data_IF_593542389945
#
_entry.id   IF_593542389945
#
_cell.length_a   1.000
_cell.length_b   1.000
_cell.length_c   1.000
_cell.angle_alpha   90.00
_cell.angle_beta   90.00
_cell.angle_gamma   90.00
#
_symmetry.space_group_name_H-M   'P 1'
#
loop_
_entity.id
_entity.type
_entity.pdbx_description
1 polymer ?
#
# COMPACT_ATOMS: atom_id res chain seq x y z
N UNK A 1 28.96 12.76 5.96
CA UNK A 1 27.77 11.48 6.30
C UNK A 1 26.28 12.06 6.93
N UNK A 2 25.38 12.45 5.94
CA UNK A 2 24.54 13.48 6.87
C UNK A 2 23.39 12.08 7.42
N UNK A 3 23.13 12.39 8.60
CA UNK A 3 22.66 11.25 9.45
C UNK A 3 20.85 11.23 9.07
N UNK A 4 20.11 11.86 7.74
CA UNK A 4 19.61 11.81 7.54
C UNK A 4 19.66 12.53 5.75
N UNK A 5 18.91 10.92 4.98
CA UNK A 5 18.74 11.65 3.54
C UNK A 5 17.36 12.18 3.83
N UNK A 6 16.41 12.15 4.74
CA UNK A 6 15.49 12.61 4.72
C UNK A 6 15.08 13.95 5.64
N UNK A 7 15.11 14.84 5.03
CA UNK A 7 15.03 16.08 6.43
C UNK A 7 14.29 16.03 7.28
N UNK A 8 14.08 16.79 8.25
CA UNK A 8 14.04 16.57 10.22
C UNK A 8 12.31 16.41 9.75
N UNK A 9 11.44 17.31 8.89
CA UNK A 9 10.66 17.51 8.75
C UNK A 9 9.77 15.94 8.19
N UNK A 10 10.40 15.34 6.82
CA UNK A 10 10.30 14.24 6.91
C UNK A 10 10.17 13.12 6.91
N UNK A 11 11.00 13.38 8.06
CA UNK A 11 11.49 11.86 8.65
C UNK A 11 10.31 12.35 10.06
N UNK A 12 9.71 13.32 11.12
CA UNK A 12 8.54 13.13 11.28
C UNK A 12 7.02 13.15 10.96
N UNK A 13 7.01 13.63 9.55
CA UNK A 13 5.68 12.71 8.37
C UNK A 13 5.62 11.45 8.24
N UNK A 14 6.86 10.78 7.78
CA UNK A 14 6.92 9.19 8.14
C UNK A 14 6.79 8.41 9.21
N UNK A 15 7.08 9.39 10.74
CA UNK A 15 6.60 8.52 11.77
C UNK A 15 5.50 9.04 11.83
N UNK A 16 4.52 9.78 11.61
CA UNK A 16 3.37 9.80 11.56
C UNK A 16 2.58 8.86 11.12
N UNK A 17 3.44 8.85 9.45
CA UNK A 17 2.86 7.73 8.51
C UNK A 17 2.84 6.68 9.62
N UNK A 18 4.10 6.04 9.69
CA UNK A 18 3.83 4.91 11.04
C UNK A 18 3.59 4.42 11.91
N UNK A 19 3.02 5.64 12.64
CA UNK A 19 1.92 5.50 13.70
C UNK A 19 0.75 5.05 13.82
N UNK A 20 0.22 5.91 12.17
CA UNK A 20 -1.05 5.90 11.71
C UNK A 20 -1.45 4.49 11.08
N UNK A 21 -0.30 3.87 10.75
CA UNK A 21 -0.72 2.70 9.78
C UNK A 21 -0.35 0.85 10.75
N UNK A 22 0.62 1.26 11.97
CA UNK A 22 0.61 0.72 13.32
C UNK A 22 -0.88 0.61 13.46
N UNK A 23 -1.37 1.70 14.13
CA UNK A 23 -2.61 1.93 14.50
C UNK A 23 -3.97 0.77 14.05
N UNK A 24 -3.57 1.26 12.48
CA UNK A 24 -4.46 0.82 11.41
C UNK A 24 -4.46 -0.62 11.29
N UNK A 25 -3.49 -0.87 11.25
CA UNK A 25 -3.10 -2.32 11.08
C UNK A 25 -3.37 -3.36 12.69
N UNK A 26 -3.46 -2.97 14.18
CA UNK A 26 -4.01 -3.13 15.03
C UNK A 26 -5.33 -3.26 15.28
N UNK A 27 -6.20 -2.41 15.08
CA UNK A 27 -7.58 -2.38 14.78
C UNK A 27 -8.11 -3.56 13.91
N UNK A 28 -7.52 -3.35 12.72
CA UNK A 28 -8.23 -4.61 11.39
C UNK A 28 -7.58 -5.76 11.80
N UNK A 29 -6.47 -6.61 13.02
CA UNK A 29 -6.25 -7.24 13.30
C UNK A 29 -7.27 -7.93 14.31
N UNK A 30 -7.21 -6.74 15.03
CA UNK A 30 -8.44 -6.96 16.44
C UNK A 30 -9.88 -7.82 15.54
N UNK A 31 -9.93 -6.79 14.74
CA UNK A 31 -11.39 -7.50 13.89
C UNK A 31 -11.48 -8.30 13.29
N UNK A 32 -10.47 -8.63 12.58
CA UNK A 32 -9.79 -10.42 12.04
C UNK A 32 -10.49 -11.26 13.18
N UNK A 33 -9.66 -11.21 14.15
CA UNK A 33 -9.93 -12.00 15.06
C UNK A 33 -11.00 -11.98 15.70
N UNK A 34 -12.07 -11.19 16.21
CA UNK A 34 -13.02 -11.29 16.14
C UNK A 34 -14.01 -12.32 15.15
N UNK A 35 -13.91 -11.53 13.76
CA UNK A 35 -14.66 -11.96 12.90
C UNK A 35 -14.65 -12.95 12.03
N UNK A 36 -13.32 -13.25 11.68
CA UNK A 36 -12.46 -13.94 10.80
C UNK A 36 -12.76 -13.37 9.29
N UNK A 37 -12.98 -12.06 8.99
CA UNK A 37 -13.27 -12.16 7.75
C UNK A 37 -11.58 -11.50 6.88
N UNK A 38 -11.31 -12.18 5.58
CA UNK A 38 -10.22 -12.06 5.38
C UNK A 38 -9.79 -10.88 4.85
N UNK A 39 -10.36 -9.94 4.87
CA UNK A 39 -10.25 -8.74 3.96
C UNK A 39 -9.50 -7.73 5.21
N UNK A 40 -9.92 -8.30 6.47
CA UNK A 40 -8.94 -7.24 7.54
C UNK A 40 -8.00 -7.68 7.64
N UNK A 41 -7.60 -8.97 7.46
CA UNK A 41 -6.21 -9.82 7.51
C UNK A 41 -5.72 -9.29 6.84
N UNK A 42 -6.08 -8.79 5.18
CA UNK A 42 -5.31 -8.63 4.03
C UNK A 42 -4.54 -7.28 4.57
N UNK A 43 -5.80 -6.38 4.76
CA UNK A 43 -5.00 -4.71 5.03
C UNK A 43 -4.64 -4.72 6.56
N UNK A 44 -4.59 -5.21 7.42
CA UNK A 44 -3.49 -5.57 8.54
C UNK A 44 -2.04 -5.67 7.91
N UNK A 45 -2.27 -6.76 7.43
CA UNK A 45 -0.46 -7.05 6.90
C UNK A 45 -0.13 -5.99 5.90
N UNK A 46 -0.81 -5.44 5.27
CA UNK A 46 -0.64 -4.13 4.57
C UNK A 46 -0.10 -3.03 5.36
N UNK A 47 -0.88 -2.74 6.23
CA UNK A 47 -0.37 -1.68 7.09
C UNK A 47 0.96 -1.94 8.35
N UNK A 48 0.86 -3.37 8.42
CA UNK A 48 2.08 -3.51 9.68
C UNK A 48 3.10 -3.27 8.53
N UNK A 49 3.01 -3.87 6.87
CA UNK A 49 4.29 -3.91 6.04
C UNK A 49 4.85 -2.02 6.08
N UNK A 50 3.50 -1.50 5.93
CA UNK A 50 3.88 0.10 5.86
C UNK A 50 4.48 0.48 7.35
N UNK A 51 4.46 0.23 8.05
CA UNK A 51 5.11 0.57 9.04
C UNK A 51 6.65 0.09 9.35
N UNK A 52 6.71 -0.89 8.85
CA UNK A 52 7.75 -1.68 9.33
C UNK A 52 8.52 -0.56 7.81
N UNK A 53 8.70 -0.53 6.74
CA UNK A 53 9.11 0.47 5.66
C UNK A 53 9.19 1.08 6.44
N UNK A 54 8.41 2.12 6.64
CA UNK A 54 8.88 3.62 7.74
C UNK A 54 9.44 3.49 8.41
N UNK A 55 9.98 2.48 9.10
CA UNK A 55 10.57 2.63 10.37
C UNK A 55 12.12 1.89 9.88
N UNK A 56 12.38 1.20 8.83
CA UNK A 56 13.27 1.00 8.34
C UNK A 56 13.48 2.62 7.54
N UNK A 57 13.09 3.08 6.61
CA UNK A 57 13.54 4.66 5.73
C UNK A 57 13.85 5.23 7.15
N UNK A 58 13.52 5.30 8.05
CA UNK A 58 14.20 6.58 9.13
C UNK A 58 14.87 5.89 9.61
N UNK A 59 15.44 5.02 10.26
CA UNK A 59 16.96 4.80 10.52
C UNK A 59 18.00 4.12 9.21
N UNK A 60 17.57 4.17 7.97
CA UNK A 60 18.19 3.34 7.41
C UNK A 60 18.53 4.71 5.69
N UNK A 61 17.80 5.48 6.18
CA UNK A 61 18.10 6.53 4.98
C UNK A 61 16.97 5.75 3.75
N UNK A 62 16.78 6.23 2.36
CA UNK A 62 16.18 5.52 1.51
C UNK A 62 16.69 4.87 0.79
N UNK A 63 17.94 5.46 0.44
CA UNK A 63 18.94 4.60 -0.58
C UNK A 63 18.98 3.22 -0.31
N UNK A 64 19.78 3.10 1.33
CA UNK A 64 19.86 1.55 1.56
C UNK A 64 18.73 0.95 2.01
N UNK A 65 18.00 1.28 2.18
CA UNK A 65 16.23 0.58 2.30
C UNK A 65 16.10 0.16 0.83
N UNK A 66 15.66 0.92 -0.13
CA UNK A 66 15.80 0.63 -1.58
C UNK A 66 16.27 -0.21 -2.21
N UNK A 67 17.62 -0.24 -1.87
CA UNK A 67 18.64 -0.77 -2.61
C UNK A 67 18.52 -2.30 -2.13
N UNK A 68 18.53 -2.31 -0.96
CA UNK A 68 17.77 -3.67 -0.23
C UNK A 68 17.39 -4.93 -0.80
N UNK A 69 17.72 -6.39 -1.71
CA UNK A 69 16.93 -7.13 -2.46
C UNK A 69 15.58 -7.14 -1.11
N UNK A 70 15.46 -7.17 -0.05
CA UNK A 70 14.33 -8.06 0.12
C UNK A 70 13.49 -6.98 0.71
N UNK A 71 13.52 -6.18 0.10
CA UNK A 71 12.36 -4.85 0.77
C UNK A 71 11.75 -4.32 -0.27
N UNK A 72 11.92 -4.68 -1.58
CA UNK A 72 11.38 -4.34 -2.58
C UNK A 72 10.16 -5.71 -2.46
N UNK A 73 10.18 -6.99 -2.41
CA UNK A 73 9.21 -8.00 -2.47
C UNK A 73 8.25 -7.83 -1.31
N UNK A 74 9.13 -7.44 -0.06
CA UNK A 74 8.17 -7.07 1.00
C UNK A 74 7.14 -6.22 1.09
N UNK A 75 7.55 -5.11 0.48
CA UNK A 75 6.82 -3.76 0.11
C UNK A 75 5.73 -3.95 -1.09
N UNK A 76 5.73 -4.79 -1.90
CA UNK A 76 5.00 -5.17 -2.63
C UNK A 76 4.04 -6.07 -1.74
N UNK A 77 4.01 -6.30 -0.94
CA UNK A 77 2.54 -7.18 0.12
C UNK A 77 1.59 -5.38 0.55
N UNK A 78 2.47 -4.27 0.15
CA UNK A 78 1.42 -3.03 0.99
C UNK A 78 0.35 -3.07 -0.31
N UNK A 79 0.33 -3.10 -1.55
CA UNK A 79 -0.65 -2.84 -2.82
C UNK A 79 -1.27 -4.26 -2.96
N UNK A 80 -0.44 -5.19 -2.57
CA UNK A 80 -1.18 -6.73 -3.28
C UNK A 80 -1.89 -6.61 -1.66
N UNK A 81 -1.93 -6.63 -0.89
CA UNK A 81 -3.38 -6.96 0.46
C UNK A 81 -3.98 -6.09 0.79
N UNK A 82 -3.74 -4.86 0.04
CA UNK A 82 -5.44 -3.72 0.05
C UNK A 82 -6.18 -4.27 -0.68
N UNK A 83 -5.47 -4.61 -2.06
CA UNK A 83 -6.27 -5.42 -3.22
C UNK A 83 -6.52 -6.42 -3.35
N UNK A 84 -6.22 -7.61 -2.46
CA UNK A 84 -6.61 -8.81 -2.06
C UNK A 84 -8.25 -8.41 -1.25
N UNK A 85 -7.55 -7.49 -0.32
CA UNK A 85 -8.84 -7.38 0.97
C UNK A 85 -10.57 -6.91 0.29
N UNK A 86 -9.78 -5.24 -0.68
CA UNK A 86 -10.94 -4.85 -1.72
C UNK A 86 -11.26 -6.33 -2.01
N UNK A 87 -10.56 -7.25 -3.01
CA UNK A 87 -11.32 -8.67 -3.49
C UNK A 87 -12.37 -9.30 -2.86
N UNK A 88 -12.06 -9.47 -1.16
CA UNK A 88 -12.76 -10.09 -0.89
C UNK A 88 -14.00 -9.94 0.12
N UNK A 89 -13.63 -7.99 0.20
CA UNK A 89 -14.74 -7.02 0.36
C UNK A 89 -16.09 -7.14 -0.03
N UNK A 90 -15.44 -6.70 -1.83
CA UNK A 90 -16.45 -6.46 -2.49
C UNK A 90 -17.20 -7.71 -3.29
N UNK A 91 -16.84 -8.53 -3.58
CA UNK A 91 -17.13 -9.91 -4.11
C UNK A 91 -17.64 -10.99 -3.11
N UNK A 92 -18.94 -11.60 -3.44
CA UNK A 92 -19.95 -12.52 -2.61
C UNK A 92 -18.91 -13.75 -2.91
N UNK A 93 -18.33 -13.89 -4.20
CA UNK A 93 -17.42 -15.26 -4.34
C UNK A 93 -16.23 -14.94 -3.91
N UNK A 94 -15.32 -15.68 -2.71
CA UNK A 94 -14.21 -14.97 -1.92
C UNK A 94 -13.32 -16.18 -2.98
N UNK A 95 -13.44 -16.58 -3.86
CA UNK A 95 -12.81 -17.01 -5.00
C UNK A 95 -11.52 -16.41 -5.06
N UNK A 96 -12.17 -14.74 -5.74
CA UNK A 96 -11.07 -13.76 -6.45
C UNK A 96 -10.75 -13.22 -5.34
N UNK A 97 -10.47 -13.10 -4.29
CA UNK A 97 -9.54 -12.72 -3.34
C UNK A 97 -8.69 -13.56 -3.00
N UNK A 98 -8.84 -15.13 -3.42
CA UNK A 98 -8.37 -16.14 -2.91
C UNK A 98 -7.17 -16.62 -4.37
N UNK A 99 -7.43 -16.54 -5.01
CA UNK A 99 -6.71 -16.74 -6.11
C UNK A 99 -5.74 -15.58 -6.60
N UNK A 100 -6.52 -14.08 -6.37
CA UNK A 100 -5.16 -13.17 -6.51
C UNK A 100 -4.34 -12.66 -5.19
N UNK A 101 -4.85 -13.22 -4.12
CA UNK A 101 -3.56 -13.61 -2.93
C UNK A 101 -2.70 -14.53 -3.18
N UNK A 102 -2.93 -15.65 -4.19
CA UNK A 102 -1.89 -17.02 -4.87
C UNK A 102 -0.90 -16.44 -5.70
N UNK A 103 -1.84 -15.30 -6.48
CA UNK A 103 -1.47 -14.95 -7.95
C UNK A 103 -0.22 -13.83 -7.16
N UNK A 104 -0.45 -13.03 -5.94
CA UNK A 104 0.47 -12.62 -5.69
C UNK A 104 1.26 -13.00 -4.99
N UNK A 105 1.46 -13.46 -4.36
CA UNK A 105 2.27 -14.52 -3.25
C UNK A 105 3.38 -15.15 -3.94
N UNK A 106 2.94 -15.61 -5.33
CA UNK A 106 3.94 -16.36 -6.09
C UNK A 106 4.73 -15.75 -7.11
N UNK A 107 3.66 -14.12 -7.34
CA UNK A 107 5.07 -13.37 -8.12
C UNK A 107 5.99 -12.92 -6.79
N UNK A 108 5.92 -12.40 -5.64
CA UNK A 108 6.23 -11.85 -4.75
C UNK A 108 7.48 -12.90 -4.36
N UNK A 109 7.01 -13.80 -3.91
CA UNK A 109 8.08 -15.25 -3.67
C UNK A 109 9.15 -15.58 -4.80
N UNK A 110 8.71 -15.17 -6.23
CA UNK A 110 9.66 -15.07 -7.41
C UNK A 110 10.30 -13.94 -7.74
N UNK A 111 10.01 -12.84 -7.39
CA UNK A 111 10.77 -11.68 -6.96
C UNK A 111 11.55 -11.31 -6.27
N UNK A 112 11.63 -12.13 -4.77
CA UNK A 112 12.19 -12.44 -3.95
C UNK A 112 13.71 -13.15 -4.61
N UNK A 113 13.22 -14.37 -4.38
CA UNK A 113 14.28 -15.31 -5.40
C UNK A 113 15.06 -14.60 -6.59
N UNK A 114 14.67 -13.67 -7.44
CA UNK A 114 15.45 -12.52 -8.69
C UNK A 114 16.35 -11.78 -8.51
N UNK A 115 15.75 -11.18 -6.98
CA UNK A 115 16.55 -10.20 -6.35
C UNK A 115 17.76 -10.37 -5.92
N UNK A 116 17.17 -11.76 -5.16
CA UNK A 116 18.78 -12.49 -4.30
C UNK A 116 19.35 -12.58 -5.03
N UNK A 117 19.24 -13.29 -6.71
CA UNK A 117 20.15 -13.96 -7.79
C UNK A 117 20.49 -12.73 -8.27
N UNK A 118 20.32 -11.55 -8.01
CA UNK A 118 20.51 -10.39 -9.26
C UNK A 118 20.32 -9.88 -10.37
N UNK A 119 19.26 -10.85 -10.62
CA UNK A 119 18.84 -11.04 -12.64
C UNK A 119 18.22 -9.84 -12.87
N UNK A 120 18.25 -9.60 -14.06
CA UNK A 120 17.89 -8.01 -14.74
C UNK A 120 16.75 -8.23 -14.40
N UNK A 121 15.73 -8.93 -14.59
CA UNK A 121 14.19 -8.89 -14.77
C UNK A 121 13.41 -8.66 -13.75
N UNK A 122 14.24 -8.54 -12.38
CA UNK A 122 13.80 -8.41 -11.61
C UNK A 122 11.88 -6.99 -11.42
N UNK A 123 12.35 -6.11 -12.26
CA UNK A 123 11.52 -4.84 -12.16
C UNK A 123 10.18 -5.41 -13.20
N UNK A 124 10.27 -6.26 -14.22
CA UNK A 124 8.76 -7.14 -15.01
C UNK A 124 8.10 -8.02 -13.52
N UNK A 125 8.64 -8.70 -12.91
CA UNK A 125 8.26 -9.42 -11.65
C UNK A 125 7.56 -8.24 -11.25
N UNK A 126 7.98 -7.34 -10.68
CA UNK A 126 7.34 -6.53 -9.42
C UNK A 126 6.63 -5.43 -10.05
N UNK A 127 6.43 -5.10 -11.72
CA UNK A 127 5.23 -4.88 -11.92
C UNK A 127 4.31 -5.69 -12.58
N UNK A 128 3.98 -6.95 -12.54
CA UNK A 128 3.50 -7.89 -12.54
C UNK A 128 2.91 -7.61 -11.19
N UNK A 129 3.19 -7.10 -9.83
CA UNK A 129 2.32 -7.83 -8.62
C UNK A 129 1.44 -6.08 -8.13
N UNK A 130 2.93 -4.75 -8.84
CA UNK A 130 2.05 -3.21 -8.68
C UNK A 130 1.06 -2.97 -9.73
N UNK A 131 0.92 -3.78 -10.86
CA UNK A 131 0.03 -2.94 -12.16
C UNK A 131 -1.27 -3.49 -11.31
N UNK A 132 -1.74 -4.48 -11.24
CA UNK A 132 -2.94 -5.58 -11.19
C UNK A 132 -3.20 -4.65 -9.86
N UNK A 133 -2.61 -4.64 -8.64
CA UNK A 133 -3.17 -3.88 -7.40
C UNK A 133 -3.24 -2.84 -7.69
N UNK A 134 -2.51 -1.65 -8.19
CA UNK A 134 -2.63 -0.60 -8.36
C UNK A 134 -4.10 0.09 -8.67
N UNK A 135 -4.27 -0.70 -10.00
CA UNK A 135 -5.84 -1.02 -10.93
C UNK A 135 -6.71 -1.22 -9.90
N UNK A 136 -6.97 -2.24 -9.23
CA UNK A 136 -7.39 -3.44 -8.36
C UNK A 136 -8.15 -1.93 -7.22
N UNK A 137 -7.11 -0.94 -6.53
CA UNK A 137 -7.26 -0.10 -5.27
C UNK A 137 -7.98 1.36 -6.00
N UNK A 138 -7.33 1.28 -6.90
CA UNK A 138 -7.59 2.51 -7.98
C UNK A 138 -9.07 2.62 -8.13
N UNK A 139 -9.64 1.78 -9.13
CA UNK A 139 -10.73 1.40 -9.80
C UNK A 139 -11.79 0.84 -9.23
N UNK A 140 -11.52 -0.22 -8.44
CA UNK A 140 -12.88 -0.93 -7.83
C UNK A 140 -13.81 -0.52 -6.93
N UNK A 141 -12.93 0.14 -6.17
CA UNK A 141 -14.60 0.88 -4.87
C UNK A 141 -14.79 1.67 -6.14
N UNK A 142 -13.87 2.79 -6.82
CA UNK A 142 -14.90 3.70 -7.77
C UNK A 142 -15.97 3.19 -8.48
N UNK A 143 -15.73 2.04 -9.35
CA UNK A 143 -16.52 0.82 -10.21
C UNK A 143 -17.75 0.74 -9.36
N UNK A 144 -17.68 0.18 -8.18
CA UNK A 144 -18.38 -0.48 -7.38
C UNK A 144 -19.21 0.66 -6.79
N UNK A 145 -19.17 1.81 -6.36
CA UNK A 145 -19.57 2.73 -5.89
C UNK A 145 -20.63 3.65 -6.75
N UNK A 146 -20.40 3.52 -7.93
CA UNK A 146 -21.17 3.86 -9.44
C UNK A 146 -21.86 2.80 -9.95
N UNK A 147 -21.71 1.38 -9.40
CA UNK A 147 -22.90 0.26 -9.89
C UNK A 147 -23.84 0.41 -8.24
N UNK A 148 -23.70 1.11 -7.65
CA UNK A 148 -24.67 0.97 -6.15
C UNK A 148 -23.81 -0.60 -5.11
N UNK A 149 -22.82 -1.21 -5.83
CA UNK A 149 -22.75 -2.54 -4.96
C UNK A 149 -22.17 -2.05 -4.23
N UNK A 150 -21.25 -0.82 -3.53
CA UNK A 150 -20.73 -0.05 -2.43
C UNK A 150 -21.30 0.93 -2.19
N UNK A 151 -21.07 1.67 -1.14
CA UNK A 151 -21.48 3.13 -0.69
C UNK A 151 -20.56 4.16 -1.71
N UNK A 152 -21.02 5.27 -1.86
CA UNK A 152 -19.97 6.48 -2.19
C UNK A 152 -19.14 6.48 -1.53
N UNK A 153 -19.19 6.01 -0.10
CA UNK A 153 -17.71 6.52 0.88
C UNK A 153 -16.85 5.69 0.39
N UNK A 154 -16.82 4.58 -0.27
CA UNK A 154 -15.80 3.77 -1.13
C UNK A 154 -14.90 4.36 -1.72
N UNK A 155 -15.16 5.21 -2.54
CA UNK A 155 -14.66 6.04 -3.13
C UNK A 155 -13.05 7.00 -2.63
N UNK A 156 -13.35 6.80 -1.31
CA UNK A 156 -11.97 7.17 -0.82
C UNK A 156 -10.66 6.41 -0.56
N UNK A 157 -11.34 5.03 -0.62
CA UNK A 157 -10.09 3.85 -0.72
C UNK A 157 -9.73 3.95 -2.13
N UNK A 158 -10.26 4.18 -3.24
CA UNK A 158 -10.20 4.32 -4.59
C UNK A 158 -9.65 5.72 -5.00
N UNK A 159 -9.26 7.00 -4.28
CA UNK A 159 -8.41 8.35 -4.32
C UNK A 159 -7.26 7.70 -3.51
N UNK A 160 -7.42 7.11 -2.49
CA UNK A 160 -6.00 6.48 -2.17
C UNK A 160 -5.49 5.88 -3.18
N UNK A 161 -5.73 4.91 -3.80
CA UNK A 161 -5.34 4.11 -4.64
C UNK A 161 -4.83 5.10 -6.21
N UNK A 162 -5.68 5.72 -6.30
CA UNK A 162 -5.04 6.27 -7.54
C UNK A 162 -3.72 7.62 -7.37
N UNK A 163 -3.76 7.99 -5.95
CA UNK A 163 -2.44 8.71 -5.16
C UNK A 163 -1.56 7.99 -5.12
N UNK A 164 -1.42 6.50 -4.46
CA UNK A 164 -0.46 6.12 -4.57
C UNK A 164 0.29 5.64 -5.63
N UNK A 165 -1.04 5.12 -6.72
CA UNK A 165 -0.65 4.23 -7.93
C UNK A 165 0.53 5.60 -8.52
N UNK A 166 0.09 6.98 -8.69
CA UNK A 166 0.46 7.90 -9.10
C UNK A 166 1.78 8.35 -8.70
N UNK A 167 2.10 8.32 -7.41
CA UNK A 167 3.53 8.29 -6.66
C UNK A 167 4.34 6.95 -7.32
N UNK A 168 4.24 6.05 -7.67
CA UNK A 168 5.02 4.49 -7.96
C UNK A 168 5.08 5.08 -9.53
N UNK A 169 4.28 5.78 -10.07
CA UNK A 169 4.46 5.65 -12.04
C UNK A 169 5.42 6.73 -11.68
N UNK A 170 5.84 8.43 -10.77
CA UNK A 170 7.02 9.20 -10.43
C UNK A 170 7.93 8.40 -10.17
N UNK A 171 8.24 7.39 -9.31
CA UNK A 171 9.34 6.65 -8.66
C UNK A 171 9.62 5.68 -9.97
N UNK A 172 8.85 5.36 -10.59
CA UNK A 172 9.24 4.06 -11.90
C UNK A 172 9.79 5.21 -12.78
N UNK A 173 9.30 6.04 -13.14
CA UNK A 173 10.16 7.10 -14.65
C UNK A 173 11.08 7.96 -13.97
N UNK A 174 11.49 7.61 -12.85
CA UNK A 174 13.00 8.27 -11.91
C UNK A 174 14.04 6.85 -11.55
N UNK A 175 13.84 5.66 -11.64
CA UNK A 175 14.39 4.53 -11.47
C UNK A 175 14.61 3.18 -12.61
N UNK A 176 13.58 3.23 -13.79
CA UNK A 176 13.79 2.81 -14.67
C UNK A 176 15.07 3.52 -15.72
N UNK A 177 16.28 2.22 -15.98
CA UNK A 177 16.97 3.22 -17.23
C UNK A 177 16.18 3.06 -18.25
N UNK A 178 16.49 4.21 -19.19
CA UNK A 178 15.88 4.15 -20.44
C UNK A 178 14.04 4.92 -20.30
N UNK A 179 13.81 5.42 -19.30
CA UNK A 179 12.87 6.55 -18.77
C UNK A 179 13.37 7.53 -18.43
N UNK A 180 12.85 8.57 -19.11
CA UNK A 180 12.76 10.02 -18.61
C UNK A 180 11.97 10.46 -17.59
N UNK A 181 12.71 10.99 -16.45
CA UNK A 181 12.32 11.36 -15.09
C UNK A 181 11.65 12.33 -15.37
N UNK A 182 10.01 12.48 -14.77
CA UNK A 182 9.05 13.27 -14.73
C UNK A 182 9.72 14.41 -13.66
N UNK A 183 10.60 13.94 -12.87
CA UNK A 183 11.11 14.75 -11.28
C UNK A 183 12.39 14.15 -11.15
N UNK A 184 13.12 15.63 -10.76
CA UNK A 184 14.04 14.70 -10.13
C UNK A 184 13.72 13.29 -8.63
N UNK A 185 14.48 12.93 -8.92
CA UNK A 185 14.95 11.48 -7.79
C UNK A 185 14.81 11.90 -6.67
N UNK A 186 15.67 12.71 -6.11
CA UNK A 186 15.62 13.59 -4.84
C UNK A 186 14.22 14.36 -4.77
N UNK A 187 13.60 15.48 -5.32
CA UNK A 187 12.42 16.01 -5.33
C UNK A 187 11.24 14.77 -4.68
N UNK A 188 11.13 13.30 -5.64
CA UNK A 188 10.13 12.78 -4.93
C UNK A 188 9.94 11.96 -3.78
N UNK A 189 12.02 12.04 -3.06
CA UNK A 189 11.50 11.29 -2.13
C UNK A 189 11.18 12.40 -0.77
N UNK A 190 11.35 13.44 -1.37
CA UNK A 190 10.62 14.81 -0.18
C UNK A 190 9.57 14.95 -0.62
N UNK A 191 8.77 14.54 -1.51
CA UNK A 191 7.16 14.64 -1.75
C UNK A 191 6.79 13.20 -1.05
N UNK A 192 7.24 12.28 -1.04
CA UNK A 192 6.61 11.06 -0.66
C UNK A 192 6.41 10.98 0.95
N UNK A 193 6.73 11.00 2.06
CA UNK A 193 6.77 10.96 2.79
C UNK A 193 4.78 11.77 3.24
N UNK A 194 4.90 13.12 2.41
CA UNK A 194 3.58 13.89 2.31
C UNK A 194 2.39 12.82 1.93
N UNK A 195 2.43 12.83 0.92
CA UNK A 195 1.89 11.37 -0.11
C UNK A 195 1.12 10.48 0.35
N UNK A 196 2.44 9.90 1.04
CA UNK A 196 1.54 8.33 2.14
C UNK A 196 0.95 8.88 2.93
N UNK A 197 1.21 10.23 4.02
CA UNK A 197 0.13 10.43 5.33
C UNK A 197 -0.72 10.59 4.13
N UNK A 198 -1.51 11.46 3.24
CA UNK A 198 -2.29 11.99 2.41
C UNK A 198 -3.58 10.17 2.22
N UNK A 199 -2.60 9.49 1.31
CA UNK A 199 -3.10 8.14 1.16
C UNK A 199 -3.48 7.48 2.08
N UNK A 200 -2.49 7.16 3.23
CA UNK A 200 -3.10 6.52 4.67
C UNK A 200 -4.73 7.24 5.10
N UNK A 201 -4.62 8.78 4.94
CA UNK A 201 -5.98 9.35 5.38
C UNK A 201 -7.30 8.63 4.64
N UNK A 202 -7.02 8.98 3.29
CA UNK A 202 -8.01 8.50 2.27
C UNK A 202 -8.07 6.82 2.56
N UNK A 203 -6.84 6.21 2.46
CA UNK A 203 -7.43 4.15 2.92
C UNK A 203 -8.03 4.01 4.31
N UNK A 204 -7.67 4.97 5.45
CA UNK A 204 -8.21 5.08 6.72
C UNK A 204 -9.91 5.27 6.40
N UNK A 205 -10.62 6.29 5.92
CA UNK A 205 -11.69 6.83 5.37
C UNK A 205 -12.17 5.77 4.40
N UNK A 206 -11.76 5.24 4.12
CA UNK A 206 -11.88 4.11 2.82
C UNK A 206 -12.30 2.48 3.04
N UNK A 207 -11.81 2.56 4.59
CA UNK A 207 -11.79 0.99 5.39
C UNK A 207 -13.02 1.28 6.90
N UNK A 208 -13.01 2.43 7.05
CA UNK A 208 -13.22 3.06 8.42
C UNK A 208 -15.22 3.27 8.30
N UNK A 209 -15.43 4.23 7.09
CA UNK A 209 -17.26 4.49 6.87
C UNK A 209 -17.83 3.57 6.54
N UNK A 210 -17.29 2.66 5.06
CA UNK A 210 -18.44 2.25 4.50
C UNK A 210 -18.94 0.89 5.36
N UNK A 211 -20.02 0.41 4.93
CA UNK A 211 -20.70 -0.12 6.18
C UNK A 211 -20.38 -2.13 5.62
N UNK A 212 -20.12 -1.84 4.30
CA UNK A 212 -19.81 -2.95 3.65
C UNK A 212 -19.04 -3.43 4.63
N UNK A 213 -17.64 -2.99 4.80
CA UNK A 213 -16.54 -3.76 5.49
C UNK A 213 -16.17 -2.97 6.54
N UNK A 214 -17.04 -1.81 7.28
CA UNK A 214 -16.50 -0.93 8.21
C UNK A 214 -15.57 -1.69 9.36
N UNK A 215 -15.14 -0.83 9.51
CA UNK A 215 -14.30 -1.16 11.08
C UNK A 215 -14.13 -0.23 12.11
N UNK A 216 -14.64 -0.40 13.26
CA UNK A 216 -14.21 0.81 14.29
C UNK A 216 -13.30 0.98 14.73
N UNK A 217 -13.26 2.73 13.95
CA UNK A 217 -11.83 3.10 13.98
C UNK A 217 -12.27 4.19 14.84
N UNK A 218 -11.86 4.53 16.26
CA UNK A 218 -12.57 5.19 17.20
C UNK A 218 -12.65 7.09 17.37
N UNK A 219 -11.69 7.44 15.78
CA UNK A 219 -11.55 8.73 15.56
C UNK A 219 -12.79 8.94 14.57
N UNK A 220 -13.16 8.39 13.62
CA UNK A 220 -14.09 8.11 12.42
C UNK A 220 -15.29 7.63 12.98
N UNK A 221 -15.56 6.70 13.67
CA UNK A 221 -16.72 6.17 13.99
C UNK A 221 -17.89 7.49 14.64
N UNK A 222 -17.66 8.48 15.51
CA UNK A 222 -18.18 9.09 15.67
C UNK A 222 -18.37 10.54 15.19
N UNK A 223 -17.68 10.57 13.56
CA UNK A 223 -18.19 12.00 13.07
C UNK A 223 -19.14 11.92 11.45
N UNK A 224 -19.85 10.05 11.63
CA UNK A 224 -21.10 10.05 10.50
C UNK A 224 -21.62 9.36 11.34
#
# INVERSE_FOLDING_TARGET
MSLLETDLIGAIVLLVVGIVAIVLALLLLKEYLASKKMYHLAWALSFLVLFISGVLIIFLGWTDTLENPLVPPVAALIPAGLAIGLLYAVFEEKQYGFYYAIYSLVLIAILAVIKLMELDFASFVLMGVHIPSGLIISFLPVYTAFTKETEWTSIFFGIGGLLISFGGVLLAFATVEGMEAILPFEDILVILPFLLLVVGVFFALGIGIPSKWKVEIPVISDLF
#
